data_IF_574787270984
#
_entry.id   IF_574787270984
#
_cell.length_a   1.000
_cell.length_b   1.000
_cell.length_c   1.000
_cell.angle_alpha   90.00
_cell.angle_beta   90.00
_cell.angle_gamma   90.00
#
_symmetry.space_group_name_H-M   'P 1'
#
loop_
_entity.id
_entity.type
_entity.pdbx_description
1 polymer ?
#
# COMPACT_ATOMS: atom_id res chain seq x y z
N UNK A 1 -17.54 -23.65 -20.04
CA UNK A 1 -16.45 -22.72 -19.54
C UNK A 1 -15.41 -22.95 -18.84
N UNK A 2 -14.44 -23.39 -19.34
CA UNK A 2 -13.00 -23.90 -18.83
C UNK A 2 -12.40 -22.67 -17.95
N UNK A 3 -12.29 -22.75 -17.31
CA UNK A 3 -11.50 -21.56 -16.22
C UNK A 3 -9.91 -21.92 -16.13
N UNK A 4 -9.35 -21.77 -17.41
CA UNK A 4 -8.01 -21.65 -17.60
C UNK A 4 -7.27 -21.08 -16.38
N UNK A 5 -6.79 -22.18 -15.10
CA UNK A 5 -5.90 -21.34 -14.07
C UNK A 5 -4.50 -21.16 -14.76
N UNK A 6 -3.95 -20.47 -14.65
CA UNK A 6 -2.79 -19.84 -15.27
C UNK A 6 -1.90 -19.26 -13.53
N UNK A 7 -1.02 -20.52 -13.25
CA UNK A 7 0.08 -19.76 -11.87
C UNK A 7 1.18 -19.37 -12.83
N UNK A 8 1.05 -17.76 -11.79
CA UNK A 8 1.81 -16.93 -12.33
C UNK A 8 2.99 -17.70 -11.66
N UNK A 9 4.45 -17.52 -12.43
CA UNK A 9 5.65 -18.30 -11.94
C UNK A 9 6.08 -17.82 -10.40
N UNK A 10 6.65 -18.57 -9.69
CA UNK A 10 6.90 -18.10 -8.23
C UNK A 10 8.57 -18.38 -8.48
N UNK A 11 9.55 -17.45 -8.13
CA UNK A 11 11.10 -17.80 -8.18
C UNK A 11 11.21 -17.70 -6.42
N UNK A 12 11.77 -18.13 -6.19
CA UNK A 12 12.26 -18.10 -4.61
C UNK A 12 14.08 -18.16 -4.43
N UNK A 13 14.61 -17.53 -3.28
CA UNK A 13 16.22 -17.22 -3.02
C UNK A 13 16.61 -16.51 -3.98
N UNK A 14 15.76 -15.67 -4.82
CA UNK A 14 16.78 -14.31 -5.44
C UNK A 14 16.68 -13.29 -4.53
N UNK A 15 17.93 -12.48 -4.64
CA UNK A 15 18.32 -11.42 -3.53
C UNK A 15 18.03 -10.18 -4.72
N UNK A 16 18.57 -8.83 -4.37
CA UNK A 16 18.21 -7.93 -5.53
C UNK A 16 19.58 -7.88 -6.34
N UNK A 17 20.70 -8.28 -6.23
CA UNK A 17 21.30 -8.22 -6.93
C UNK A 17 21.93 -9.89 -8.24
N UNK A 18 20.91 -10.50 -7.96
CA UNK A 18 20.66 -11.80 -8.70
C UNK A 18 18.90 -11.91 -9.42
N UNK A 19 18.58 -10.86 -9.56
CA UNK A 19 17.40 -10.74 -10.78
C UNK A 19 17.66 -10.94 -12.13
N UNK A 20 17.47 -12.03 -12.50
CA UNK A 20 17.51 -12.39 -13.61
C UNK A 20 16.60 -11.58 -14.83
N UNK A 21 17.32 -10.50 -14.89
CA UNK A 21 16.27 -9.40 -15.72
C UNK A 21 16.59 -10.11 -17.34
N UNK A 22 16.93 -10.56 -17.98
CA UNK A 22 17.22 -11.28 -19.27
C UNK A 22 16.07 -12.00 -19.44
N UNK A 23 16.04 -13.23 -18.30
CA UNK A 23 15.20 -13.99 -18.38
C UNK A 23 13.76 -13.60 -18.40
N UNK A 24 13.54 -13.00 -17.40
CA UNK A 24 12.56 -12.53 -16.98
C UNK A 24 11.59 -11.33 -18.34
N UNK A 25 12.47 -10.41 -19.09
CA UNK A 25 12.26 -9.89 -20.02
C UNK A 25 12.04 -10.64 -20.96
N UNK A 26 12.90 -11.54 -21.44
CA UNK A 26 12.75 -12.51 -22.69
C UNK A 26 11.37 -13.24 -22.64
N UNK A 27 10.96 -13.80 -21.49
CA UNK A 27 9.91 -14.85 -21.65
C UNK A 27 8.17 -13.43 -21.27
N UNK A 28 8.38 -12.69 -21.39
CA UNK A 28 7.52 -11.36 -21.02
C UNK A 28 6.33 -12.06 -20.25
N UNK A 29 6.46 -12.69 -19.16
CA UNK A 29 4.93 -12.80 -18.42
C UNK A 29 5.70 -12.51 -16.94
N UNK A 30 4.27 -12.78 -16.11
CA UNK A 30 4.43 -12.14 -14.77
C UNK A 30 5.10 -13.05 -13.72
N UNK A 31 5.90 -12.31 -13.14
CA UNK A 31 6.65 -13.94 -11.76
C UNK A 31 6.53 -12.86 -10.31
N UNK A 32 6.17 -13.53 -10.27
CA UNK A 32 6.62 -13.54 -7.94
C UNK A 32 7.94 -13.82 -7.72
N UNK A 33 8.96 -12.70 -7.50
CA UNK A 33 9.88 -12.79 -6.75
C UNK A 33 9.43 -12.53 -5.04
N UNK A 34 9.60 -13.72 -4.47
CA UNK A 34 9.11 -14.77 -3.66
C UNK A 34 10.38 -14.61 -2.10
N UNK A 35 10.07 -12.97 -1.01
CA UNK A 35 10.86 -13.02 -0.31
C UNK A 35 12.27 -12.17 -0.88
N UNK A 36 11.98 -11.44 -1.92
CA UNK A 36 13.13 -10.43 -2.40
C UNK A 36 13.50 -9.23 -1.89
N UNK A 37 12.27 -8.85 -1.18
CA UNK A 37 12.40 -7.58 -0.06
C UNK A 37 12.77 -7.99 1.32
N UNK A 38 12.55 -9.25 1.49
CA UNK A 38 12.60 -9.92 3.16
C UNK A 38 13.67 -8.58 3.98
N UNK A 39 14.28 -8.68 3.56
CA UNK A 39 15.82 -8.59 4.42
C UNK A 39 15.44 -6.87 4.50
N UNK A 40 14.58 -5.97 4.22
CA UNK A 40 14.22 -4.33 4.33
C UNK A 40 14.06 -4.02 5.52
N UNK A 41 14.85 -3.17 6.01
CA UNK A 41 14.31 -2.02 7.42
C UNK A 41 12.46 -2.71 7.63
N UNK A 42 12.06 -1.86 6.63
CA UNK A 42 10.46 -1.56 6.64
C UNK A 42 9.96 -3.30 6.97
N UNK A 43 10.52 -3.47 5.89
CA UNK A 43 9.58 -5.16 6.47
C UNK A 43 9.84 -5.91 7.50
N UNK A 44 11.11 -5.75 8.10
CA UNK A 44 11.49 -6.28 8.97
C UNK A 44 10.57 -5.69 10.76
N UNK A 45 10.75 -4.14 10.44
CA UNK A 45 9.95 -3.65 11.34
C UNK A 45 8.01 -3.98 10.97
N UNK A 46 7.79 -4.50 9.53
CA UNK A 46 6.49 -4.58 9.13
C UNK A 46 5.91 -5.98 10.10
N UNK A 47 6.98 -7.06 10.39
CA UNK A 47 6.50 -8.43 10.88
C UNK A 47 6.71 -8.27 12.31
N UNK A 48 6.95 -7.44 12.84
CA UNK A 48 7.10 -6.94 14.34
C UNK A 48 5.72 -6.16 14.25
N UNK A 49 5.32 -5.49 14.19
CA UNK A 49 4.32 -4.49 14.04
C UNK A 49 4.23 -3.08 13.19
N UNK A 50 2.37 -2.98 12.93
CA UNK A 50 2.25 -1.81 11.75
C UNK A 50 2.58 -0.37 13.03
N UNK A 51 2.67 -0.28 14.50
CA UNK A 51 3.21 0.38 14.60
C UNK A 51 4.51 1.48 14.58
N UNK A 52 5.18 0.05 14.77
CA UNK A 52 6.52 0.40 14.38
C UNK A 52 6.48 0.71 13.24
N UNK A 53 6.04 0.15 11.81
CA UNK A 53 6.51 0.70 10.66
C UNK A 53 5.53 2.53 10.40
N UNK A 54 4.43 2.37 10.83
CA UNK A 54 4.16 3.71 11.26
C UNK A 54 5.15 4.61 11.29
N UNK A 55 5.65 4.52 12.82
CA UNK A 55 6.53 5.35 13.62
C UNK A 55 7.98 5.79 12.71
N UNK A 56 8.33 4.85 12.09
CA UNK A 56 9.34 5.03 10.99
C UNK A 56 9.13 5.36 9.90
N UNK A 57 7.92 5.52 9.01
CA UNK A 57 7.62 6.26 8.10
C UNK A 57 7.15 7.56 8.66
N UNK A 58 6.53 8.29 9.74
CA UNK A 58 6.46 9.41 10.18
C UNK A 58 7.71 10.29 10.69
N UNK A 59 9.08 9.90 11.16
CA UNK A 59 10.45 9.90 11.25
C UNK A 59 10.60 10.61 9.70
N UNK A 60 10.66 9.98 9.01
CA UNK A 60 10.91 10.10 7.61
C UNK A 60 9.91 10.78 6.61
N UNK A 61 9.14 11.35 7.40
CA UNK A 61 7.73 12.04 6.42
C UNK A 61 8.19 13.26 6.82
N UNK A 62 8.32 14.51 5.19
CA UNK A 62 8.18 15.32 5.04
C UNK A 62 7.04 16.52 5.56
N UNK A 63 6.30 16.00 6.01
CA UNK A 63 4.69 16.73 6.70
C UNK A 63 4.02 17.22 5.70
N UNK A 64 4.36 17.42 3.89
CA UNK A 64 3.39 18.19 2.90
C UNK A 64 1.79 17.38 2.84
N UNK A 65 1.22 18.46 2.76
CA UNK A 65 -0.32 17.77 2.97
C UNK A 65 -0.34 16.96 1.60
N UNK A 66 -1.09 16.07 1.35
CA UNK A 66 -1.50 15.19 0.60
C UNK A 66 -3.18 14.67 0.34
N UNK A 67 -3.24 14.58 -0.66
CA UNK A 67 -4.69 14.07 -1.01
C UNK A 67 -5.13 12.38 -0.65
N UNK A 68 -6.13 12.84 0.94
CA UNK A 68 -6.83 11.32 1.47
C UNK A 68 -7.73 11.32 1.00
N UNK A 69 -8.66 9.86 0.09
CA UNK A 69 -9.79 9.83 0.09
C UNK A 69 -10.40 8.74 1.67
N UNK A 70 -11.34 9.17 1.95
CA UNK A 70 -12.00 8.71 3.06
C UNK A 70 -13.71 8.16 3.17
N UNK A 71 -13.90 7.08 2.66
CA UNK A 71 -14.64 6.27 3.02
C UNK A 71 -15.76 5.69 4.02
N UNK A 72 -16.65 5.79 4.24
CA UNK A 72 -17.56 5.52 5.12
C UNK A 72 -17.34 3.55 5.39
N UNK A 73 -17.80 2.74 6.27
CA UNK A 73 -17.65 0.68 6.22
C UNK A 73 -18.50 0.86 5.53
N UNK A 74 -19.68 1.00 4.84
CA UNK A 74 -20.45 0.37 3.89
C UNK A 74 -19.67 0.18 2.68
N UNK A 75 -18.88 0.92 2.05
CA UNK A 75 -18.00 0.53 0.93
C UNK A 75 -17.18 -0.43 0.59
N UNK A 76 -16.65 -1.32 2.10
CA UNK A 76 -15.92 -2.40 1.87
C UNK A 76 -14.86 -2.01 1.35
N UNK A 77 -14.18 -0.86 1.56
CA UNK A 77 -12.68 -0.54 1.15
C UNK A 77 -12.92 -0.25 -0.76
N UNK A 78 -13.82 -0.78 -1.31
CA UNK A 78 -14.37 -0.24 -2.48
C UNK A 78 -14.51 1.37 -3.14
N UNK A 79 -13.41 1.96 -3.52
CA UNK A 79 -13.71 3.47 -3.47
C UNK A 79 -13.69 3.32 -5.09
N UNK A 80 -14.22 3.93 -5.49
CA UNK A 80 -15.01 3.89 -7.16
C UNK A 80 -16.42 5.22 -6.78
N UNK A 81 -17.31 4.84 -8.43
CA UNK A 81 -18.39 5.86 -8.47
C UNK A 81 -19.32 5.07 -6.93
N UNK A 82 -20.52 6.26 -7.10
CA UNK A 82 -21.56 5.53 -6.41
C UNK A 82 -22.59 4.86 -6.98
N UNK A 83 -23.86 4.11 -6.06
CA UNK A 83 -24.53 3.59 -6.91
C UNK A 83 -25.62 4.28 -8.19
N UNK A 84 -25.01 5.41 -8.14
CA UNK A 84 -26.48 6.40 -9.00
C UNK A 84 -25.61 6.47 -10.55
N UNK A 85 -23.94 6.20 -10.29
CA UNK A 85 -22.60 6.64 -11.13
C UNK A 85 -22.65 8.45 -11.17
N UNK A 86 -23.39 8.94 -10.22
CA UNK A 86 -23.62 10.85 -10.43
C UNK A 86 -22.41 10.95 -9.55
N UNK A 87 -21.49 10.59 -9.17
CA UNK A 87 -20.25 11.03 -8.08
C UNK A 87 -19.31 9.70 -7.59
N UNK A 88 -18.63 10.17 -6.70
CA UNK A 88 -17.64 9.15 -5.66
C UNK A 88 -18.33 8.85 -4.71
N UNK A 89 -18.47 7.69 -3.84
CA UNK A 89 -18.57 6.55 -2.69
C UNK A 89 -17.92 7.22 -1.71
N UNK A 90 -17.06 8.38 -1.61
CA UNK A 90 -15.78 8.57 -1.16
C UNK A 90 -15.97 10.13 -1.01
N UNK A 91 -15.11 10.36 0.54
CA UNK A 91 -14.36 11.88 0.44
C UNK A 91 -13.37 12.41 0.26
N UNK A 92 -12.77 13.34 -0.04
CA UNK A 92 -11.45 13.78 -0.62
C UNK A 92 -10.98 14.60 0.53
N UNK A 93 -9.94 14.85 1.35
CA UNK A 93 -9.30 15.95 2.36
C UNK A 93 -8.01 16.35 1.85
N UNK A 94 -7.45 17.04 2.57
CA UNK A 94 -6.38 17.17 2.08
C UNK A 94 -5.55 16.62 4.19
N UNK A 95 -4.43 16.17 4.04
CA UNK A 95 -4.06 15.79 4.93
C UNK A 95 -2.56 15.27 4.93
N UNK A 96 -1.51 15.33 6.30
CA UNK A 96 -0.48 14.35 5.88
C UNK A 96 -0.57 13.18 7.04
N UNK A 97 1.07 12.74 6.73
CA UNK A 97 1.13 11.18 7.03
C UNK A 97 0.60 11.14 8.76
N UNK A 98 1.33 12.05 9.39
CA UNK A 98 0.85 11.97 10.70
C UNK A 98 -0.73 11.78 10.88
N UNK A 99 -1.18 12.67 10.47
CA UNK A 99 -2.92 12.62 10.72
C UNK A 99 -3.49 11.83 10.34
N UNK A 100 -3.18 11.30 9.18
CA UNK A 100 -3.49 9.87 8.05
C UNK A 100 -3.19 8.71 9.67
N UNK A 101 -2.25 8.54 9.73
CA UNK A 101 -2.00 7.62 11.22
C UNK A 101 -2.56 7.93 12.15
N UNK A 102 -2.35 8.94 12.48
CA UNK A 102 -3.54 9.60 13.75
C UNK A 102 -4.65 8.97 14.01
N UNK A 103 -5.48 9.70 12.92
CA UNK A 103 -6.90 8.52 12.21
C UNK A 103 -7.13 6.96 12.29
N UNK A 104 -5.88 6.58 11.72
CA UNK A 104 -6.34 5.18 11.82
C UNK A 104 -5.76 4.44 13.15
N UNK A 105 -4.81 5.34 14.30
CA UNK A 105 -4.78 4.55 15.44
C UNK A 105 -5.93 4.96 16.21
N UNK A 106 -6.68 6.17 16.25
CA UNK A 106 -7.83 6.17 16.45
C UNK A 106 -8.85 5.35 16.57
N UNK A 107 -8.98 4.16 15.38
CA UNK A 107 -9.72 3.67 14.78
C UNK A 107 -10.01 1.92 15.08
N UNK A 108 -8.45 2.10 15.29
CA UNK A 108 -8.19 0.18 15.55
C UNK A 108 -9.08 -0.01 16.55
N UNK A 109 -9.67 0.44 17.55
CA UNK A 109 -10.07 0.02 18.57
C UNK A 109 -11.53 0.14 18.53
N UNK A 110 -12.30 0.33 17.41
CA UNK A 110 -13.75 1.01 16.90
C UNK A 110 -14.34 -0.67 16.14
N UNK A 111 -15.72 -0.90 16.18
CA UNK A 111 -15.80 -2.39 15.60
C UNK A 111 -16.38 -1.78 14.15
N UNK A 112 -16.86 -0.72 13.95
CA UNK A 112 -16.67 0.29 12.69
C UNK A 112 -15.74 1.72 12.23
N UNK A 113 -15.45 1.36 11.33
CA UNK A 113 -14.65 2.30 10.72
C UNK A 113 -14.16 2.58 9.47
N UNK A 114 -13.61 4.29 9.15
CA UNK A 114 -13.84 4.85 7.61
C UNK A 114 -12.47 3.92 7.45
N UNK A 115 -12.98 3.95 6.02
CA UNK A 115 -11.62 3.58 5.38
C UNK A 115 -10.92 4.45 4.73
N UNK A 116 -9.42 4.88 5.32
CA UNK A 116 -8.22 5.67 4.17
C UNK A 116 -7.72 4.98 3.11
N UNK A 117 -7.60 5.70 2.33
CA UNK A 117 -6.90 5.85 0.93
C UNK A 117 -5.68 6.98 0.46
N UNK A 118 -4.83 6.67 -0.08
CA UNK A 118 -3.52 8.17 0.25
C UNK A 118 -3.31 7.05 -1.24
N UNK A 119 -3.80 8.17 -2.55
CA UNK A 119 -3.64 7.92 -3.73
C UNK A 119 -2.13 8.45 -4.31
N UNK A 120 -1.38 7.54 -5.23
CA UNK A 120 -0.38 8.35 -6.08
C UNK A 120 0.47 9.17 -4.95
N UNK A 121 1.25 8.51 -4.00
CA UNK A 121 2.24 8.93 -3.06
C UNK A 121 3.61 8.81 -3.44
N UNK A 122 3.85 10.07 -4.02
CA UNK A 122 5.93 9.69 -4.90
C UNK A 122 6.47 9.50 -3.28
N UNK A 123 7.27 7.65 -3.04
CA UNK A 123 8.08 7.69 -1.66
C UNK A 123 9.10 8.91 -1.98
N UNK A 124 9.24 8.83 -2.86
CA UNK A 124 10.84 10.23 -3.05
C UNK A 124 10.36 11.60 -2.32
N UNK A 125 9.57 12.11 -2.81
CA UNK A 125 9.00 13.12 -2.48
C UNK A 125 8.16 13.89 -0.85
N UNK A 126 7.39 12.62 -0.49
CA UNK A 126 7.22 12.18 0.45
C UNK A 126 7.94 11.32 1.79
N UNK A 127 9.02 10.67 1.69
CA UNK A 127 10.04 10.04 2.65
C UNK A 127 11.43 10.16 2.28
N UNK A 128 11.98 11.61 1.26
CA UNK A 128 12.99 11.57 0.94
C UNK A 128 14.27 11.21 1.50
N UNK A 129 14.44 11.01 2.85
CA UNK A 129 15.44 10.19 3.47
C UNK A 129 15.27 8.80 4.08
N UNK A 130 14.22 8.64 3.32
CA UNK A 130 13.80 6.70 3.79
C UNK A 130 15.10 5.92 2.71
#
# INVERSE_FOLDING_TARGET
>A
MTIVKNNVQIMEGITPESIPFDQLFSQNKPVILKGLVKDWPLVKLGKQSSAKVMAELELHNNKKPMLVYQGSPDIEARFGYNKSCTGFNFTAKKSTIPEVFGDIRSQLTQDEHDYLYVNSLRFDEGFPEL
#
